data_IF_549547931171
#
_entry.id   IF_549547931171
#
_cell.length_a   1.000
_cell.length_b   1.000
_cell.length_c   1.000
_cell.angle_alpha   90.00
_cell.angle_beta   90.00
_cell.angle_gamma   90.00
#
_symmetry.space_group_name_H-M   'P 1'
#
loop_
_entity.id
_entity.type
_entity.pdbx_description
1 polymer ?
#
# COMPACT_ATOMS: atom_id res chain seq x y z
N UNK A 1 -22.87 -36.02 -9.37
CA UNK A 1 -21.86 -35.88 -9.01
C UNK A 1 -22.74 -35.06 -7.53
N UNK A 2 -21.64 -36.19 -6.34
CA UNK A 2 -21.79 -35.39 -4.79
C UNK A 2 -21.17 -33.86 -4.99
N UNK A 3 -22.02 -32.91 -4.27
CA UNK A 3 -21.13 -31.46 -4.40
C UNK A 3 -19.79 -32.10 -3.19
N UNK A 4 -18.46 -31.01 -4.25
CA UNK A 4 -17.85 -31.42 -3.40
C UNK A 4 -17.17 -30.51 -2.09
N UNK A 5 -18.49 -29.62 -1.65
CA UNK A 5 -18.48 -28.53 -0.84
C UNK A 5 -19.68 -28.93 0.30
N UNK A 6 -19.84 -29.04 1.51
CA UNK A 6 -20.76 -29.60 2.68
C UNK A 6 -21.71 -28.21 2.73
N UNK A 7 -20.59 -27.11 2.88
CA UNK A 7 -21.28 -25.72 3.19
C UNK A 7 -21.22 -24.67 1.60
N UNK A 8 -22.19 -24.40 0.82
CA UNK A 8 -22.43 -23.72 -0.28
C UNK A 8 -23.13 -22.38 -0.08
N UNK A 9 -22.94 -21.10 0.42
CA UNK A 9 -23.14 -20.05 0.99
C UNK A 9 -23.51 -18.98 -0.77
N UNK A 10 -24.81 -18.38 -0.65
CA UNK A 10 -25.06 -17.30 -1.96
C UNK A 10 -24.23 -16.15 -1.33
N UNK A 11 -23.60 -15.72 -1.75
CA UNK A 11 -23.20 -14.04 -1.73
C UNK A 11 -23.82 -13.22 -2.41
N UNK A 12 -24.53 -12.15 -1.46
CA UNK A 12 -25.09 -11.09 -1.64
C UNK A 12 -24.04 -9.83 -1.09
N UNK A 13 -23.65 -9.13 -2.30
CA UNK A 13 -22.86 -8.20 -2.74
C UNK A 13 -23.13 -7.25 -2.39
N UNK A 14 -24.55 -6.51 -1.76
CA UNK A 14 -24.56 -5.30 -1.38
C UNK A 14 -25.06 -5.58 0.07
N UNK A 15 -25.46 -6.28 0.71
CA UNK A 15 -25.36 -6.61 2.29
C UNK A 15 -23.53 -7.17 2.38
N UNK A 16 -23.26 -7.41 1.64
CA UNK A 16 -21.41 -7.75 1.86
C UNK A 16 -20.51 -6.71 1.30
N UNK A 17 -20.41 -5.69 1.29
CA UNK A 17 -19.43 -4.71 -0.03
C UNK A 17 -17.93 -5.58 0.46
N UNK A 18 -17.77 -4.96 2.03
CA UNK A 18 -16.07 -5.11 1.97
C UNK A 18 -16.09 -6.74 1.47
N UNK A 19 -14.93 -6.97 0.91
CA UNK A 19 -13.56 -8.35 1.01
C UNK A 19 -13.51 -9.19 2.34
N UNK A 20 -12.94 -7.80 3.43
CA UNK A 20 -13.13 -8.98 4.91
C UNK A 20 -14.62 -9.19 5.28
N UNK A 21 -15.64 -8.21 5.27
CA UNK A 21 -16.93 -9.17 5.37
C UNK A 21 -17.42 -10.54 4.99
N UNK A 22 -16.90 -10.47 3.81
CA UNK A 22 -17.13 -11.81 2.98
C UNK A 22 -16.40 -13.26 3.37
N UNK A 23 -14.97 -12.89 3.80
CA UNK A 23 -14.43 -14.17 4.83
C UNK A 23 -14.69 -13.93 6.02
N UNK A 24 -15.03 -13.11 7.02
CA UNK A 24 -15.57 -13.31 8.38
C UNK A 24 -16.78 -13.90 8.28
N UNK A 25 -17.88 -13.74 7.25
CA UNK A 25 -19.07 -14.62 7.46
C UNK A 25 -18.88 -15.68 7.01
N UNK A 26 -17.70 -16.63 6.59
CA UNK A 26 -17.51 -18.21 6.33
C UNK A 26 -16.99 -18.66 7.90
N UNK A 27 -16.71 -17.88 8.62
CA UNK A 27 -16.86 -18.11 10.23
C UNK A 27 -17.74 -18.01 11.34
N UNK A 28 -19.04 -17.54 10.66
CA UNK A 28 -20.40 -17.38 11.27
C UNK A 28 -21.45 -18.21 10.71
N UNK A 29 -22.61 -18.82 11.47
CA UNK A 29 -23.74 -19.09 10.78
C UNK A 29 -24.03 -18.12 9.97
N UNK A 30 -25.10 -18.46 8.87
CA UNK A 30 -25.78 -18.27 7.30
C UNK A 30 -26.26 -17.34 8.14
N UNK A 31 -26.27 -15.92 7.64
CA UNK A 31 -26.59 -14.55 7.79
C UNK A 31 -26.61 -13.79 6.39
N UNK A 32 -27.97 -12.65 6.71
CA UNK A 32 -27.87 -11.61 5.51
C UNK A 32 -27.34 -10.26 5.48
N UNK A 33 -26.89 -10.46 6.91
CA UNK A 33 -25.92 -9.26 7.69
C UNK A 33 -24.44 -9.54 7.72
N UNK A 34 -23.82 -9.16 7.60
CA UNK A 34 -22.06 -8.81 7.94
C UNK A 34 -21.93 -9.27 9.45
N UNK A 35 -21.18 -9.79 10.04
CA UNK A 35 -20.64 -9.96 11.59
C UNK A 35 -20.79 -8.46 12.26
N UNK A 36 -21.48 -7.91 13.11
CA UNK A 36 -21.61 -6.89 14.00
C UNK A 36 -19.71 -6.80 14.58
N UNK A 37 -19.18 -7.48 14.26
CA UNK A 37 -17.15 -7.14 14.51
C UNK A 37 -16.62 -7.69 14.18
N UNK A 38 -15.64 -7.34 13.26
CA UNK A 38 -14.37 -8.09 12.54
C UNK A 38 -13.07 -7.74 13.21
N UNK A 39 -12.46 -8.40 14.08
CA UNK A 39 -11.15 -7.86 14.54
C UNK A 39 -9.91 -7.33 12.78
N UNK A 40 -9.64 -6.27 13.55
CA UNK A 40 -8.99 -5.61 12.52
C UNK A 40 -7.87 -6.80 12.56
N UNK A 41 -6.80 -6.52 11.49
CA UNK A 41 -5.70 -7.87 11.25
C UNK A 41 -4.97 -6.48 12.16
N UNK A 42 -3.63 -7.62 12.94
CA UNK A 42 -2.47 -6.56 13.60
C UNK A 42 -1.51 -7.45 13.70
N UNK A 43 -0.26 -7.16 13.08
CA UNK A 43 0.84 -7.49 13.08
C UNK A 43 2.01 -6.83 14.12
N UNK A 44 3.47 -7.83 15.03
CA UNK A 44 4.04 -6.89 15.26
C UNK A 44 5.04 -7.77 15.05
N UNK A 45 6.77 -6.85 14.66
CA UNK A 45 7.87 -7.19 14.28
C UNK A 45 8.56 -7.31 16.12
N UNK A 46 9.22 -8.68 15.84
CA UNK A 46 10.17 -8.58 17.10
C UNK A 46 11.24 -7.65 16.48
N UNK A 47 11.88 -7.21 17.80
CA UNK A 47 12.95 -6.25 17.89
C UNK A 47 14.12 -6.48 17.18
N UNK A 48 14.66 -7.84 17.62
CA UNK A 48 15.79 -8.51 16.78
C UNK A 48 15.74 -8.84 16.02
N UNK A 49 14.35 -9.22 15.18
CA UNK A 49 13.96 -9.37 13.64
C UNK A 49 14.20 -7.98 13.14
N UNK A 50 14.37 -6.75 13.34
CA UNK A 50 13.98 -5.54 12.55
C UNK A 50 15.49 -5.61 12.74
N UNK A 51 16.21 -5.80 13.61
CA UNK A 51 17.65 -4.80 13.89
C UNK A 51 18.86 -5.66 12.88
N UNK A 52 18.42 -7.48 12.81
CA UNK A 52 18.68 -8.08 11.70
C UNK A 52 18.36 -7.84 10.18
N UNK A 53 16.93 -7.67 10.36
CA UNK A 53 16.78 -6.75 8.80
C UNK A 53 17.62 -5.27 8.73
N UNK A 54 17.35 -4.80 8.92
CA UNK A 54 18.19 -3.23 9.28
C UNK A 54 19.80 -3.28 8.67
N UNK A 55 20.18 -4.62 9.48
CA UNK A 55 21.62 -4.86 9.47
C UNK A 55 22.47 -5.44 8.33
N UNK A 56 20.93 -6.36 7.45
CA UNK A 56 21.44 -6.96 6.04
C UNK A 56 21.36 -6.53 5.14
N UNK A 57 20.49 -5.11 4.74
CA UNK A 57 20.44 -3.99 3.95
C UNK A 57 21.43 -2.83 4.30
N UNK A 58 21.87 -3.00 5.08
CA UNK A 58 22.62 -1.62 5.76
C UNK A 58 21.93 -0.54 5.99
N UNK A 59 20.85 -0.44 5.98
CA UNK A 59 20.16 0.56 6.54
C UNK A 59 19.64 1.10 7.81
N UNK A 60 20.15 2.60 8.01
CA UNK A 60 19.69 3.35 9.27
C UNK A 60 18.63 3.72 9.67
N UNK A 61 18.24 4.39 10.32
CA UNK A 61 16.90 4.95 11.27
C UNK A 61 17.12 6.18 11.71
N UNK A 62 18.09 7.31 11.26
CA UNK A 62 19.01 8.19 12.00
C UNK A 62 17.75 9.07 11.28
N UNK A 63 17.51 9.05 9.91
CA UNK A 63 16.09 10.00 9.36
C UNK A 63 14.96 9.43 9.74
N UNK A 64 13.77 9.86 8.99
CA UNK A 64 12.52 9.50 8.97
C UNK A 64 12.38 8.97 7.88
N UNK A 65 11.94 7.55 7.52
CA UNK A 65 11.58 6.60 6.84
C UNK A 65 10.15 6.75 6.11
N UNK A 66 9.91 6.89 5.06
CA UNK A 66 9.08 6.53 3.94
C UNK A 66 9.24 5.38 3.03
N UNK A 67 8.15 4.67 3.56
CA UNK A 67 7.87 3.50 2.75
C UNK A 67 7.13 3.82 1.47
N UNK A 68 7.59 3.26 0.16
CA UNK A 68 6.70 3.28 -1.00
C UNK A 68 6.67 2.04 -1.03
N UNK A 69 5.44 1.64 -1.90
CA UNK A 69 4.85 0.16 -2.96
C UNK A 69 4.29 0.59 -3.63
N UNK A 70 5.14 0.39 -4.85
CA UNK A 70 4.63 1.13 -6.28
C UNK A 70 4.12 0.07 -6.84
N UNK A 71 4.08 -1.64 -6.52
CA UNK A 71 3.86 -2.78 -7.17
C UNK A 71 2.22 -2.41 -6.90
N UNK A 72 1.82 -3.63 -8.31
CA UNK A 72 0.78 -3.88 -8.07
C UNK A 72 0.66 -5.50 -8.84
N UNK A 73 0.21 -6.60 -8.16
CA UNK A 73 0.27 -7.87 -8.39
C UNK A 73 -1.04 -8.12 -9.59
N UNK A 74 -1.93 -7.31 -9.26
CA UNK A 74 -3.50 -7.42 -9.94
C UNK A 74 -3.36 -6.81 -11.16
N UNK A 75 -2.13 -5.61 -11.60
CA UNK A 75 -2.47 -5.71 -12.73
C UNK A 75 -1.75 -3.83 -12.62
N UNK A 76 -1.33 -3.52 -14.07
CA UNK A 76 -1.15 -2.10 -13.77
C UNK A 76 -1.95 -0.67 -14.25
N UNK A 77 -3.62 -1.33 -13.98
CA UNK A 77 -4.50 -0.31 -13.62
C UNK A 77 -4.54 0.28 -12.72
N UNK A 78 -3.51 -0.48 -11.47
CA UNK A 78 -3.80 0.02 -10.30
C UNK A 78 -2.35 0.68 -9.95
N UNK A 79 -1.42 0.82 -10.86
CA UNK A 79 -0.28 1.28 -10.87
C UNK A 79 -0.10 2.78 -10.45
N UNK A 80 -0.10 3.64 -9.54
CA UNK A 80 -0.10 5.16 -9.78
C UNK A 80 1.59 5.21 -11.02
N UNK A 81 1.91 6.31 -11.71
CA UNK A 81 3.26 6.41 -12.49
C UNK A 81 4.16 6.22 -11.19
N UNK A 82 5.41 6.37 -12.06
CA UNK A 82 6.37 6.00 -11.37
C UNK A 82 7.13 7.20 -11.56
N UNK A 83 6.60 8.25 -11.90
CA UNK A 83 7.03 9.99 -12.21
C UNK A 83 6.55 10.33 -11.06
N UNK A 84 5.38 10.49 -10.48
CA UNK A 84 4.74 10.14 -9.39
C UNK A 84 5.31 10.11 -8.38
N UNK A 85 5.40 9.07 -7.97
CA UNK A 85 6.02 8.13 -6.88
C UNK A 85 7.42 9.18 -7.12
N UNK A 86 8.15 9.10 -7.93
CA UNK A 86 10.02 9.73 -7.95
C UNK A 86 9.70 11.33 -7.36
N UNK A 87 8.69 11.89 -8.43
CA UNK A 87 8.35 13.38 -7.60
C UNK A 87 7.95 13.46 -6.01
N UNK A 88 7.15 12.08 -4.99
CA UNK A 88 7.24 12.66 -3.91
C UNK A 88 8.25 12.53 -3.06
N UNK A 89 8.78 10.94 -3.65
CA UNK A 89 10.96 10.67 -3.10
C UNK A 89 11.23 12.53 -3.10
N UNK A 90 11.34 12.58 -3.94
CA UNK A 90 12.36 13.87 -4.43
C UNK A 90 11.97 14.79 -3.18
N UNK A 91 10.51 15.24 -3.08
CA UNK A 91 10.19 16.11 -2.22
C UNK A 91 10.28 15.93 -0.52
N UNK A 92 10.19 14.34 -0.19
CA UNK A 92 10.14 14.14 1.24
C UNK A 92 11.72 14.00 1.33
N UNK A 93 12.95 13.38 0.35
CA UNK A 93 13.68 13.38 0.66
C UNK A 93 14.56 15.17 0.63
N UNK A 94 14.54 16.02 -0.17
CA UNK A 94 14.79 17.20 0.30
C UNK A 94 14.46 17.88 1.42
N UNK A 95 13.65 16.95 2.21
CA UNK A 95 12.85 17.37 3.27
C UNK A 95 13.48 16.66 4.77
N UNK A 96 14.48 16.16 4.30
CA UNK A 96 15.72 15.29 5.01
C UNK A 96 14.52 13.66 5.55
N UNK A 97 13.91 13.25 4.63
CA UNK A 97 13.50 11.74 4.83
C UNK A 97 14.13 10.95 4.16
N UNK A 98 14.77 9.43 4.29
CA UNK A 98 14.79 8.79 3.59
C UNK A 98 13.70 7.72 3.21
N UNK A 99 14.17 7.36 1.82
CA UNK A 99 12.83 6.90 0.93
C UNK A 99 13.39 4.90 1.26
N UNK A 100 12.64 3.85 0.96
CA UNK A 100 12.79 2.88 1.17
C UNK A 100 12.05 2.07 0.40
N UNK A 101 11.99 1.81 -1.39
CA UNK A 101 10.92 1.29 -1.94
C UNK A 101 10.53 -0.07 -1.82
N UNK A 102 9.78 -1.10 -1.50
CA UNK A 102 9.39 -2.10 -1.26
C UNK A 102 8.51 -2.61 -2.49
N UNK A 103 8.46 -3.77 -3.09
CA UNK A 103 8.08 -4.78 -4.22
C UNK A 103 8.22 -6.11 -3.89
N UNK A 104 7.42 -6.41 -5.01
CA UNK A 104 8.09 -8.42 -5.22
C UNK A 104 9.44 -7.94 -6.11
N UNK A 105 10.04 -9.05 -6.61
CA UNK A 105 10.68 -8.98 -7.91
C UNK A 105 10.23 -8.92 -9.38
N UNK A 106 9.09 -8.79 -9.65
CA UNK A 106 8.31 -8.45 -10.61
C UNK A 106 7.53 -6.43 -10.64
N UNK A 107 8.54 -6.19 -8.89
CA UNK A 107 8.33 -4.90 -9.10
C UNK A 107 9.66 -3.94 -9.12
N UNK A 108 10.43 -4.94 -9.27
CA UNK A 108 12.19 -4.14 -9.39
C UNK A 108 12.36 -3.27 -10.50
N UNK A 109 11.37 -3.47 -11.82
CA UNK A 109 11.42 -2.04 -12.92
C UNK A 109 11.32 -1.11 -12.84
N UNK A 110 9.91 -0.86 -11.62
CA UNK A 110 8.90 0.50 -11.46
C UNK A 110 9.74 1.12 -10.47
N UNK A 111 10.73 -0.03 -9.85
CA UNK A 111 11.31 0.59 -8.37
C UNK A 111 12.83 1.23 -9.26
N UNK A 112 13.26 0.63 -10.31
CA UNK A 112 14.48 0.87 -11.12
C UNK A 112 14.44 2.23 -11.57
N UNK A 113 13.04 2.20 -12.46
CA UNK A 113 12.72 3.74 -12.92
C UNK A 113 12.34 4.78 -11.94
N UNK A 114 11.88 4.62 -10.92
CA UNK A 114 11.86 5.72 -10.08
C UNK A 114 13.39 6.36 -9.08
N UNK A 115 14.39 5.42 -9.20
CA UNK A 115 15.44 5.41 -8.67
C UNK A 115 16.40 6.31 -9.64
N UNK A 116 16.15 6.07 -11.21
CA UNK A 116 16.56 6.70 -12.02
C UNK A 116 16.03 8.28 -12.24
N UNK A 117 14.58 8.27 -11.93
CA UNK A 117 14.38 10.04 -12.15
C UNK A 117 14.75 10.49 -10.76
N UNK A 118 15.46 10.32 -9.63
CA UNK A 118 16.10 10.99 -9.07
C UNK A 118 17.05 11.54 -8.80
N UNK A 119 17.78 12.37 -8.66
CA UNK A 119 19.12 13.18 -8.41
C UNK A 119 20.30 12.05 -7.73
N UNK A 120 21.31 12.07 -8.05
CA UNK A 120 22.80 11.45 -7.29
C UNK A 120 22.76 12.01 -6.24
N UNK A 121 22.33 13.02 -5.86
CA UNK A 121 22.66 13.38 -4.20
C UNK A 121 21.18 13.07 -3.71
N UNK A 122 20.14 12.55 -4.29
CA UNK A 122 18.88 11.95 -3.86
C UNK A 122 18.98 10.60 -3.64
N UNK A 123 19.68 10.18 -4.54
CA UNK A 123 19.43 8.81 -4.29
C UNK A 123 20.54 7.83 -3.34
N UNK A 124 21.21 8.43 -2.60
CA UNK A 124 21.80 8.39 -1.87
C UNK A 124 21.29 8.25 -0.38
N UNK A 125 19.69 8.96 -0.52
CA UNK A 125 18.78 9.25 0.54
C UNK A 125 17.26 7.81 0.02
N UNK A 126 17.84 6.99 -1.15
CA UNK A 126 16.66 6.17 -1.23
C UNK A 126 17.08 4.61 -1.53
N UNK A 127 16.85 3.85 -1.03
CA UNK A 127 17.14 2.42 -1.34
C UNK A 127 15.75 1.62 -1.81
N UNK A 128 16.48 0.82 -3.12
CA UNK A 128 15.58 -0.18 -3.70
C UNK A 128 15.52 -1.73 -2.91
N UNK A 129 14.17 -1.99 -2.41
CA UNK A 129 14.11 -3.25 -1.79
C UNK A 129 13.43 -4.34 -2.34
N UNK A 130 12.78 -3.84 -3.49
CA UNK A 130 12.19 -4.41 -4.21
C UNK A 130 12.58 -5.93 -5.04
N UNK A 131 12.40 -7.00 -4.89
CA UNK A 131 12.58 -8.25 -4.81
C UNK A 131 14.19 -8.56 -3.98
N UNK A 132 14.50 -7.99 -3.36
CA UNK A 132 15.49 -8.11 -2.29
C UNK A 132 14.80 -8.78 -0.82
N UNK A 133 13.87 -8.47 -0.53
CA UNK A 133 13.52 -8.82 1.18
C UNK A 133 12.50 -10.09 1.02
N UNK A 134 12.71 -11.11 2.01
CA UNK A 134 11.19 -11.95 2.26
C UNK A 134 10.39 -11.47 3.16
N UNK A 135 9.21 -12.03 2.66
CA UNK A 135 7.57 -11.17 3.38
C UNK A 135 7.97 -10.79 4.97
N UNK A 136 8.47 -11.36 5.37
CA UNK A 136 9.26 -11.66 7.06
C UNK A 136 10.63 -9.70 7.29
N UNK A 137 11.16 -10.09 6.61
CA UNK A 137 11.83 -8.50 6.24
C UNK A 137 10.95 -7.52 6.17
N UNK A 138 10.35 -7.86 5.00
CA UNK A 138 9.57 -6.48 4.60
C UNK A 138 9.09 -6.53 5.59
N UNK A 139 8.26 -7.06 6.45
CA UNK A 139 6.77 -6.87 7.46
C UNK A 139 8.05 -6.28 8.93
N UNK A 140 9.16 -6.72 9.22
CA UNK A 140 10.33 -5.51 9.86
C UNK A 140 10.66 -4.64 9.78
N UNK A 141 11.19 -4.34 8.50
CA UNK A 141 11.06 -2.98 7.80
C UNK A 141 10.60 -2.20 7.65
N UNK A 142 8.86 -2.33 7.39
CA UNK A 142 8.05 -1.44 7.26
C UNK A 142 7.11 -1.40 8.80
N UNK A 143 7.52 -1.95 9.72
CA UNK A 143 7.40 -1.44 11.39
C UNK A 143 8.17 -0.47 11.17
N UNK A 144 9.32 -0.11 11.11
CA UNK A 144 10.46 0.94 11.61
C UNK A 144 9.80 2.31 10.39
N UNK A 145 8.63 2.23 9.39
CA UNK A 145 8.26 3.37 8.74
C UNK A 145 7.80 4.39 9.28
N UNK A 146 8.06 5.87 8.74
CA UNK A 146 7.37 6.88 9.33
C UNK A 146 5.68 6.79 9.38
N UNK A 147 6.04 6.86 7.61
CA UNK A 147 4.77 6.39 6.68
C UNK A 147 4.99 5.69 5.59
N UNK A 148 3.70 5.06 5.11
CA UNK A 148 3.64 4.45 4.01
C UNK A 148 2.96 5.12 2.98
N UNK A 149 3.47 4.80 1.33
CA UNK A 149 2.33 5.08 0.31
C UNK A 149 2.25 4.28 -0.51
N UNK A 150 1.54 3.64 -0.77
CA UNK A 150 0.66 2.19 -1.48
C UNK A 150 0.10 2.33 -2.92
N UNK A 151 0.58 1.93 -3.65
CA UNK A 151 -1.07 1.51 -4.26
C UNK A 151 -1.66 0.62 -3.53
N UNK A 152 -3.43 0.36 -4.24
CA UNK A 152 -3.97 -0.62 -3.12
C UNK A 152 -3.54 -2.39 -4.00
N UNK A 153 -2.80 -2.66 -2.68
CA UNK A 153 -1.26 -4.14 -2.54
C UNK A 153 -1.64 -4.64 -1.32
N UNK A 154 -1.02 -5.99 -1.53
CA UNK A 154 -0.83 -6.70 -0.47
C UNK A 154 0.19 -6.01 0.75
N UNK A 155 0.90 -5.07 0.71
CA UNK A 155 2.12 -4.48 0.96
C UNK A 155 1.35 -3.18 2.19
N UNK A 156 -0.21 -2.63 1.60
CA UNK A 156 -1.03 -1.33 2.00
C UNK A 156 -1.67 -2.64 3.25
N UNK A 157 -2.26 -3.67 3.50
CA UNK A 157 -2.63 -4.32 3.82
C UNK A 157 -1.63 -4.47 5.28
N UNK A 158 -0.62 -5.34 4.98
CA UNK A 158 0.56 -5.15 5.72
C UNK A 158 0.78 -3.97 6.58
N UNK A 159 1.08 -2.85 5.77
CA UNK A 159 1.17 -1.80 6.83
C UNK A 159 0.08 -1.61 7.62
N UNK A 160 -0.48 -1.25 7.50
CA UNK A 160 -2.37 -1.49 7.96
C UNK A 160 -2.34 -2.02 9.51
N UNK A 161 -2.05 -3.14 8.83
CA UNK A 161 -1.87 -4.46 10.33
C UNK A 161 -0.62 -4.04 11.34
N UNK A 162 0.56 -3.33 10.42
CA UNK A 162 1.40 -2.58 11.66
C UNK A 162 1.05 -1.36 12.15
N UNK A 163 -0.33 -0.37 11.91
CA UNK A 163 -0.64 0.43 12.55
C UNK A 163 0.26 1.65 11.81
N UNK A 164 0.57 1.27 10.68
CA UNK A 164 1.70 2.73 10.27
C UNK A 164 0.53 3.60 9.69
N UNK A 165 0.71 4.98 9.74
CA UNK A 165 0.26 6.06 9.12
C UNK A 165 0.48 5.67 7.32
N UNK A 166 -0.98 5.83 6.51
CA UNK A 166 -1.05 5.42 5.16
C UNK A 166 -1.28 5.99 3.74
N UNK A 167 -0.89 6.29 3.16
CA UNK A 167 -1.21 6.82 1.81
C UNK A 167 -1.80 6.02 0.96
N UNK A 168 -2.89 5.48 0.68
CA UNK A 168 -3.15 4.65 -0.25
C UNK A 168 -4.23 4.88 -1.27
N UNK A 169 -3.69 4.64 -2.48
CA UNK A 169 -3.75 4.85 -3.84
C UNK A 169 -4.63 4.65 -4.35
N UNK A 170 -6.08 4.23 -4.86
CA UNK A 170 -6.73 3.77 -5.72
C UNK A 170 -6.83 4.35 -7.23
N UNK A 171 -6.90 3.34 -8.10
CA UNK A 171 -7.00 3.31 -9.65
C UNK A 171 -8.24 2.70 -10.09
N UNK A 172 -8.52 1.58 -10.67
CA UNK A 172 -9.08 0.77 -11.42
C UNK A 172 -10.24 0.14 -10.08
N UNK A 173 -9.38 0.48 -8.85
CA UNK A 173 -10.78 -0.66 -7.20
C UNK A 173 -10.96 0.58 -6.61
N UNK A 174 -11.79 0.04 -5.56
CA UNK A 174 -12.45 1.04 -4.68
C UNK A 174 -11.58 0.75 -3.30
N UNK A 175 -12.00 1.57 -2.07
CA UNK A 175 -11.80 1.55 -1.01
C UNK A 175 -12.67 0.93 -0.36
N UNK A 176 -14.37 0.81 -1.13
CA UNK A 176 -15.51 0.56 -0.28
C UNK A 176 -15.09 -1.02 -0.71
N UNK A 177 -14.41 -1.30 -1.17
CA UNK A 177 -14.47 -3.03 -1.56
C UNK A 177 -13.08 -3.50 -0.49
N UNK A 178 -12.10 -3.11 -0.66
CA UNK A 178 -10.79 -3.59 -0.26
C UNK A 178 -9.83 -2.19 0.47
N UNK A 179 -10.36 -1.53 1.75
CA UNK A 179 -9.74 -0.69 1.81
C UNK A 179 -8.52 -1.03 3.38
N UNK A 180 -7.72 -0.30 3.55
CA UNK A 180 -6.63 -0.78 4.38
C UNK A 180 -7.77 -0.49 5.68
N UNK A 181 -7.64 -2.08 6.93
CA UNK A 181 -8.43 -1.44 8.15
C UNK A 181 -7.36 -0.85 9.01
N UNK A 182 -7.32 0.34 8.75
CA UNK A 182 -6.78 1.48 10.25
C UNK A 182 -7.08 2.82 9.92
N UNK A 183 -7.63 3.24 11.19
CA UNK A 183 -7.62 5.02 11.16
C UNK A 183 -6.72 5.60 11.21
N UNK A 184 -5.52 5.58 10.71
CA UNK A 184 -4.53 5.92 10.38
C UNK A 184 -4.20 6.30 8.68
N UNK A 185 -5.06 6.07 8.00
CA UNK A 185 -5.12 5.98 6.73
C UNK A 185 -6.17 7.20 5.98
N UNK A 186 -5.25 7.66 4.67
CA UNK A 186 -5.96 8.53 3.87
C UNK A 186 -6.13 7.87 2.45
N UNK A 187 -7.06 8.47 1.96
CA UNK A 187 -7.48 7.36 1.00
C UNK A 187 -7.39 8.31 -0.31
N UNK A 188 -6.91 7.89 -1.22
CA UNK A 188 -6.57 8.66 -2.25
C UNK A 188 -7.09 8.48 -3.87
N UNK A 189 -7.80 8.85 -4.57
CA UNK A 189 -8.28 8.61 -5.83
C UNK A 189 -8.69 9.65 -6.49
N UNK A 190 -9.13 9.92 -7.99
CA UNK A 190 -9.81 11.01 -8.81
C UNK A 190 -10.94 10.46 -8.83
N UNK A 191 -11.58 11.53 -8.88
CA UNK A 191 -13.35 11.29 -9.52
C UNK A 191 -13.25 11.37 -10.71
N UNK A 192 -13.71 10.66 -11.25
CA UNK A 192 -13.91 9.85 -12.68
C UNK A 192 -14.75 9.07 -13.01
N UNK A 193 -16.18 9.13 -14.20
CA UNK A 193 -16.86 8.44 -14.64
C UNK A 193 -16.77 6.48 -14.27
N UNK A 194 -15.30 6.47 -14.92
CA UNK A 194 -14.91 5.26 -15.19
C UNK A 194 -14.45 4.48 -14.29
N UNK A 195 -14.30 5.23 -12.87
CA UNK A 195 -14.16 4.45 -12.01
C UNK A 195 -14.86 3.87 -10.45
N UNK A 196 -14.92 2.74 -9.95
CA UNK A 196 -13.99 1.44 -10.20
C UNK A 196 -14.13 0.76 -11.27
N UNK A 197 -13.30 0.06 -12.07
CA UNK A 197 -13.76 -0.73 -13.32
C UNK A 197 -13.39 -2.00 -12.75
N UNK A 198 -12.32 -1.98 -12.11
CA UNK A 198 -12.01 -3.56 -11.49
C UNK A 198 -11.04 -4.18 -12.57
N UNK A 199 -10.40 -3.42 -13.61
CA UNK A 199 -10.04 -4.11 -14.62
C UNK A 199 -8.53 -4.23 -13.88
N UNK A 200 -7.80 -5.03 -14.83
CA UNK A 200 -6.10 -5.28 -14.51
C UNK A 200 -5.57 -4.46 -15.49
N UNK A 201 -6.08 -3.82 -16.56
CA UNK A 201 -5.23 -3.20 -17.79
C UNK A 201 -6.22 -2.21 -18.08
N UNK A 202 -6.27 -0.83 -18.48
CA UNK A 202 -7.19 0.30 -18.37
C UNK A 202 -8.16 -0.07 -19.97
N UNK A 203 -8.99 -0.26 -19.81
CA UNK A 203 -9.71 -0.74 -20.97
C UNK A 203 -10.13 0.91 -22.11
N UNK A 204 -9.64 1.53 -21.70
CA UNK A 204 -9.79 3.37 -21.99
C UNK A 204 -8.64 3.69 -22.12
N UNK A 205 -7.83 2.93 -22.12
CA UNK A 205 -5.92 3.49 -22.10
C UNK A 205 -5.56 4.91 -21.51
N UNK A 206 -6.47 5.46 -21.11
CA UNK A 206 -5.90 6.88 -20.67
C UNK A 206 -5.24 7.22 -19.02
N UNK A 207 -5.49 5.31 -18.34
CA UNK A 207 -5.66 5.20 -17.04
C UNK A 207 -5.46 6.91 -15.83
N UNK A 208 -6.25 7.80 -16.26
CA UNK A 208 -6.55 9.32 -16.01
C UNK A 208 -6.74 9.14 -13.97
N UNK A 209 -7.14 7.90 -13.84
CA UNK A 209 -7.76 7.80 -12.59
C UNK A 209 -6.40 7.91 -11.39
N UNK A 210 -5.35 7.41 -12.29
CA UNK A 210 -4.31 7.58 -11.63
C UNK A 210 -3.06 8.63 -12.28
N UNK A 211 -3.08 8.26 -13.28
CA UNK A 211 -2.35 9.92 -14.05
C UNK A 211 -2.91 11.25 -13.76
N UNK A 212 -4.36 11.45 -13.56
CA UNK A 212 -4.73 12.82 -13.05
C UNK A 212 -4.83 12.77 -11.07
N UNK A 213 -3.67 11.95 -10.52
CA UNK A 213 -3.73 11.41 -9.19
C UNK A 213 -2.95 12.31 -8.63
N UNK A 214 -2.04 13.53 -8.50
CA UNK A 214 -1.25 14.72 -8.80
C UNK A 214 -0.47 14.22 -7.33
N UNK A 215 1.05 14.05 -7.36
CA UNK A 215 1.81 14.05 -5.98
C UNK A 215 1.29 14.74 -4.89
N UNK A 216 1.25 15.74 -5.07
CA UNK A 216 0.94 16.80 -4.44
C UNK A 216 -0.01 16.64 -3.15
N UNK A 217 -0.88 15.70 -4.06
CA UNK A 217 -1.83 15.14 -2.85
C UNK A 217 -0.92 13.98 -2.11
N UNK A 218 -0.72 12.97 -2.63
CA UNK A 218 0.15 11.95 -1.70
C UNK A 218 1.07 12.97 -0.85
N UNK A 219 1.53 14.30 -1.39
CA UNK A 219 2.55 14.60 -0.25
C UNK A 219 1.90 15.27 0.93
N UNK A 220 0.83 15.79 0.31
CA UNK A 220 0.09 16.92 1.94
C UNK A 220 -0.44 15.20 2.86
N UNK A 221 -1.49 14.74 2.21
CA UNK A 221 -1.72 13.17 3.04
C UNK A 221 -0.76 12.76 3.75
N UNK A 222 0.60 12.93 3.22
CA UNK A 222 1.35 12.48 4.46
C UNK A 222 1.63 13.57 5.47
N UNK A 223 1.26 14.57 5.20
CA UNK A 223 2.09 15.92 5.83
C UNK A 223 0.92 15.89 7.00
N UNK A 224 -0.63 15.52 6.84
CA UNK A 224 -1.54 15.41 7.77
C UNK A 224 -1.53 14.29 8.60
N UNK A 225 -1.05 13.26 8.29
CA UNK A 225 -1.09 11.94 8.67
C UNK A 225 0.29 12.32 10.21
N UNK A 226 1.41 12.25 9.40
CA UNK A 226 2.54 12.56 10.18
C UNK A 226 3.02 14.20 10.01
N UNK A 227 2.75 14.93 10.95
CA UNK A 227 2.97 16.38 11.35
C UNK A 227 4.51 16.63 11.39
N UNK A 228 5.10 17.86 10.96
CA UNK A 228 6.32 18.23 11.39
C UNK A 228 6.51 18.72 12.30
N UNK A 229 7.10 18.04 13.82
CA UNK A 229 6.95 19.05 14.64
C UNK A 229 7.87 19.87 14.70
N UNK A 230 7.24 21.09 14.94
CA UNK A 230 7.65 22.21 15.19
C UNK A 230 8.48 22.73 16.38
N UNK A 231 9.34 22.29 16.58
CA UNK A 231 10.23 22.69 17.88
C UNK A 231 10.41 23.82 18.18
#
# INVERSE_FOLDING_TARGET
ALPIFSDCRRLDTNAFPLMVQRFAALAYPVSNDPPDQIPEPRLQSDPASVENALATFSLGIENRVLAICPGAEFGVAKQWPAEHFAATCKTKIDNGWQVWIFGSENDAEVANEIMQMLAEEQRQHCVSLAGRTSLSQAIDLLSVAEAVISNDSGLMHIAAALDKPIVALYGSTSPDFTPPLSNKSKLLFTDIDCRPCFQRECPLEHKKCLTELEPSRAIAAITELVPTVRN
#
